data_IF_551255454960
#
_entry.id   IF_551255454960
#
_cell.length_a   1.000
_cell.length_b   1.000
_cell.length_c   1.000
_cell.angle_alpha   90.00
_cell.angle_beta   90.00
_cell.angle_gamma   90.00
#
_symmetry.space_group_name_H-M   'P 1'
#
loop_
_entity.id
_entity.type
_entity.pdbx_description
1 polymer ?
#
# COMPACT_ATOMS: atom_id res chain seq x y z
N UNK A 1 3.73 57.76 24.50
CA UNK A 1 3.02 56.89 25.70
C UNK A 1 2.59 55.94 24.48
N UNK A 2 3.19 55.69 22.96
CA UNK A 2 2.27 54.84 21.97
C UNK A 2 3.41 53.88 21.19
N UNK A 3 4.68 53.69 21.37
CA UNK A 3 5.66 53.00 20.55
C UNK A 3 5.25 51.96 21.23
N UNK A 4 5.54 52.09 22.93
CA UNK A 4 5.24 50.65 23.66
C UNK A 4 4.14 49.66 23.31
N UNK A 5 2.95 50.40 23.46
CA UNK A 5 1.52 49.88 23.17
C UNK A 5 1.91 48.71 21.33
N UNK A 6 2.33 49.71 20.60
CA UNK A 6 1.98 49.16 18.68
C UNK A 6 3.27 48.01 19.29
N UNK A 7 4.43 47.93 19.80
CA UNK A 7 5.13 46.61 19.76
C UNK A 7 4.30 45.88 20.61
N UNK A 8 4.09 45.76 21.88
CA UNK A 8 3.40 44.80 22.32
C UNK A 8 1.75 43.91 21.56
N UNK A 9 1.32 45.10 21.10
CA UNK A 9 0.38 44.61 19.82
C UNK A 9 0.74 43.98 18.72
N UNK A 10 1.57 44.15 17.69
CA UNK A 10 2.72 43.25 17.17
C UNK A 10 3.34 42.21 17.78
N UNK A 11 3.94 42.08 18.94
CA UNK A 11 4.42 40.82 19.51
C UNK A 11 3.07 39.64 19.70
N UNK A 12 2.59 40.57 20.15
CA UNK A 12 1.35 39.57 20.47
C UNK A 12 0.61 38.83 19.02
N UNK A 13 0.31 39.19 18.48
CA UNK A 13 -0.37 39.67 16.82
C UNK A 13 0.66 38.06 15.93
N UNK A 14 2.07 38.56 15.95
CA UNK A 14 3.23 37.47 15.55
C UNK A 14 3.05 35.94 16.51
N UNK A 15 2.88 35.72 17.51
CA UNK A 15 2.51 35.03 18.38
C UNK A 15 1.55 33.78 18.38
N UNK A 16 0.12 34.84 18.11
CA UNK A 16 -1.11 34.24 17.46
C UNK A 16 -1.25 33.40 16.71
N UNK A 17 -0.44 34.18 15.58
CA UNK A 17 -0.19 33.44 14.40
C UNK A 17 0.55 32.27 14.15
N UNK A 18 1.23 32.40 15.07
CA UNK A 18 2.62 31.53 14.71
C UNK A 18 1.56 29.68 15.61
N UNK A 19 1.16 30.09 16.69
CA UNK A 19 0.42 29.46 17.42
C UNK A 19 -0.90 28.51 16.39
N UNK A 20 -1.45 29.22 15.76
CA UNK A 20 -2.47 28.98 14.82
C UNK A 20 -2.37 28.26 13.78
N UNK A 21 -0.66 28.92 13.06
CA UNK A 21 -0.10 27.56 12.17
C UNK A 21 0.09 26.42 12.66
N UNK A 22 0.74 26.10 14.05
CA UNK A 22 1.19 25.28 15.03
C UNK A 22 0.10 23.84 15.41
N UNK A 23 -1.18 24.61 15.72
CA UNK A 23 -2.22 24.37 15.77
C UNK A 23 -3.45 23.30 14.39
N UNK A 24 -3.15 24.36 13.26
CA UNK A 24 -3.91 23.80 12.00
C UNK A 24 -2.99 22.82 11.35
N UNK A 25 -1.36 22.67 11.89
CA UNK A 25 -0.91 21.74 11.53
C UNK A 25 -0.93 20.15 12.27
N UNK A 26 -1.01 20.23 13.40
CA UNK A 26 -1.61 19.44 14.81
C UNK A 26 -3.11 18.71 13.70
N UNK A 27 -3.79 19.61 13.80
CA UNK A 27 -5.45 19.39 13.27
C UNK A 27 -5.74 18.60 12.01
N UNK A 28 -4.88 19.39 10.58
CA UNK A 28 -4.57 18.37 9.47
C UNK A 28 -3.55 17.40 9.10
N UNK A 29 -2.71 17.44 10.08
CA UNK A 29 -1.43 15.88 9.65
C UNK A 29 -1.97 14.78 10.72
N UNK A 30 -2.64 15.23 11.87
CA UNK A 30 -2.47 13.58 13.00
C UNK A 30 -4.34 13.64 12.68
N UNK A 31 -4.93 14.22 12.25
CA UNK A 31 -6.04 13.40 12.58
C UNK A 31 -6.45 12.60 11.56
N UNK A 32 -5.92 12.38 10.60
CA UNK A 32 -6.03 10.98 9.29
C UNK A 32 -5.32 10.17 9.78
N UNK A 33 -4.08 10.26 10.52
CA UNK A 33 -3.65 8.46 11.42
C UNK A 33 -4.63 7.91 12.62
N UNK A 34 -5.70 8.71 12.56
CA UNK A 34 -6.70 8.86 13.69
C UNK A 34 -8.01 7.75 13.26
N UNK A 35 -8.74 7.83 12.52
CA UNK A 35 -9.60 7.18 12.02
C UNK A 35 -9.52 5.63 11.72
N UNK A 36 -9.91 5.50 13.17
CA UNK A 36 -10.15 3.51 13.51
C UNK A 36 -11.10 2.99 11.71
N UNK A 37 -10.30 2.13 10.94
CA UNK A 37 -11.33 1.33 10.47
C UNK A 37 -12.57 0.55 10.96
N UNK A 38 -13.52 1.33 11.35
CA UNK A 38 -14.80 0.49 11.52
C UNK A 38 -15.25 0.47 10.76
N UNK A 39 -15.80 -0.65 10.35
CA UNK A 39 -16.45 -1.60 9.36
C UNK A 39 -16.38 -3.12 9.53
N UNK A 40 -17.30 -3.72 9.85
CA UNK A 40 -16.87 -5.36 9.69
C UNK A 40 -16.70 -5.58 11.19
N UNK A 41 -16.72 -5.64 12.01
CA UNK A 41 -16.81 -6.92 13.24
C UNK A 41 -17.95 -7.62 12.91
N UNK A 42 -18.11 -8.55 12.18
CA UNK A 42 -19.49 -9.19 12.74
C UNK A 42 -19.58 -10.41 13.72
N UNK A 43 -20.00 -10.63 14.69
CA UNK A 43 -20.03 -11.26 15.67
C UNK A 43 -21.26 -12.56 14.83
N UNK A 44 -20.92 -13.61 14.97
CA UNK A 44 -21.24 -14.77 14.58
C UNK A 44 -20.45 -15.65 14.96
N UNK A 45 -21.15 -16.50 16.14
CA UNK A 45 -20.90 -17.69 16.71
C UNK A 45 -20.86 -19.13 15.75
N UNK A 46 -19.80 -20.07 16.00
CA UNK A 46 -20.05 -21.45 16.51
C UNK A 46 -20.64 -22.05 14.91
N UNK A 47 -19.72 -23.02 14.61
CA UNK A 47 -19.87 -24.17 13.39
C UNK A 47 -18.47 -25.14 13.18
N UNK A 48 -17.82 -25.42 14.50
CA UNK A 48 -16.94 -26.20 13.86
C UNK A 48 -17.35 -27.86 13.27
N UNK A 49 -16.41 -28.21 12.08
CA UNK A 49 -16.44 -29.49 11.99
C UNK A 49 -15.37 -29.95 10.79
N UNK A 50 -14.07 -30.30 10.90
CA UNK A 50 -13.21 -31.17 10.36
C UNK A 50 -12.93 -30.40 8.35
N UNK A 51 -11.08 -30.39 8.80
CA UNK A 51 -10.18 -30.74 7.60
C UNK A 51 -9.02 -30.36 7.26
N UNK A 52 -8.43 -30.62 8.52
CA UNK A 52 -6.73 -30.87 8.13
C UNK A 52 -6.03 -29.21 6.99
N UNK A 53 -5.51 -28.83 8.38
CA UNK A 53 -4.44 -28.14 7.89
C UNK A 53 -3.53 -27.13 6.55
N UNK A 54 -3.21 -25.87 7.95
CA UNK A 54 -3.00 -24.54 7.32
C UNK A 54 -3.70 -23.46 6.35
N UNK A 55 -4.51 -22.80 7.11
CA UNK A 55 -4.92 -21.46 6.51
C UNK A 55 -5.21 -20.58 7.86
N UNK A 56 -4.40 -20.11 8.59
CA UNK A 56 -4.45 -18.72 8.91
C UNK A 56 -5.48 -17.32 8.30
N UNK A 57 -6.92 -17.42 8.64
CA UNK A 57 -7.58 -16.67 7.91
C UNK A 57 -7.19 -15.53 7.02
N UNK A 58 -7.02 -15.84 5.31
CA UNK A 58 -6.20 -15.06 5.07
C UNK A 58 -7.46 -14.06 4.31
N UNK A 59 -7.40 -12.43 4.78
CA UNK A 59 -8.54 -11.84 4.56
C UNK A 59 -9.09 -10.81 3.29
N UNK A 60 -8.40 -11.58 2.54
CA UNK A 60 -8.39 -10.39 0.78
C UNK A 60 -8.91 -12.18 0.68
N UNK A 61 -8.95 -13.47 0.47
CA UNK A 61 -9.53 -14.31 0.06
C UNK A 61 -11.38 -14.47 -0.12
N UNK A 62 -11.92 -13.39 0.74
CA UNK A 62 -13.05 -13.63 0.53
C UNK A 62 -13.79 -12.57 -0.07
N UNK A 63 -12.66 -11.53 -0.73
CA UNK A 63 -13.19 -10.14 -1.66
C UNK A 63 -13.33 -10.62 -3.30
N UNK A 64 -14.04 -10.23 -3.73
CA UNK A 64 -14.33 -10.72 -5.05
C UNK A 64 -13.28 -10.13 -5.53
N UNK A 65 -12.62 -11.47 -6.30
CA UNK A 65 -11.13 -11.12 -7.36
C UNK A 65 -12.01 -10.60 -8.85
N UNK A 66 -11.40 -9.64 -9.47
CA UNK A 66 -11.12 -9.16 -10.88
C UNK A 66 -10.36 -9.52 -11.19
N UNK A 67 -10.12 -10.00 -12.80
CA UNK A 67 -9.05 -10.67 -13.68
C UNK A 67 -8.94 -9.39 -14.62
N UNK A 68 -7.90 -8.79 -14.49
CA UNK A 68 -7.44 -7.82 -15.48
C UNK A 68 -6.53 -7.51 -16.51
N UNK A 69 -5.98 -7.28 -17.33
CA UNK A 69 -4.83 -6.82 -17.82
C UNK A 69 -4.08 -5.68 -16.61
N UNK A 70 -2.84 -5.53 -16.45
CA UNK A 70 -2.04 -5.65 -15.83
C UNK A 70 -1.80 -3.63 -16.42
N UNK A 71 -1.52 -3.74 -17.52
CA UNK A 71 -2.01 -1.82 -18.18
C UNK A 71 -3.31 -1.03 -17.99
N UNK A 72 -4.03 -2.15 -17.16
CA UNK A 72 -5.65 -1.11 -17.05
C UNK A 72 -5.49 -1.24 -15.49
N UNK A 73 -4.61 -1.46 -14.94
CA UNK A 73 -4.32 -1.61 -13.18
C UNK A 73 -4.92 -0.38 -12.90
N UNK A 74 -4.46 1.34 -13.28
CA UNK A 74 -4.96 2.37 -12.71
C UNK A 74 -5.90 2.90 -12.91
N UNK A 75 -7.17 1.53 -14.03
CA UNK A 75 -8.19 1.96 -13.73
C UNK A 75 -9.34 1.34 -12.42
N UNK A 76 -8.75 0.65 -12.00
CA UNK A 76 -8.82 -0.70 -10.84
C UNK A 76 -8.88 -0.42 -9.32
N UNK A 77 -8.13 0.61 -9.49
CA UNK A 77 -7.79 1.32 -7.85
C UNK A 77 -8.89 1.10 -6.62
N UNK A 78 -8.45 0.25 -5.78
CA UNK A 78 -9.20 -0.29 -4.74
C UNK A 78 -9.65 -1.23 -5.01
N UNK A 79 -9.57 -2.22 -6.08
CA UNK A 79 -10.11 -3.39 -6.15
C UNK A 79 -9.05 -4.48 -5.95
N UNK A 80 -9.65 -5.50 -5.49
CA UNK A 80 -8.51 -7.16 -5.73
C UNK A 80 -8.54 -7.58 -6.53
N UNK A 81 -7.64 -7.61 -7.39
CA UNK A 81 -7.43 -7.93 -8.55
C UNK A 81 -6.21 -9.24 -8.95
N UNK A 82 -6.71 -9.98 -9.87
CA UNK A 82 -5.86 -10.92 -10.30
C UNK A 82 -4.88 -10.50 -11.56
N UNK A 83 -3.75 -10.46 -12.12
CA UNK A 83 -3.08 -9.99 -13.02
C UNK A 83 -1.90 -11.15 -13.53
N UNK A 84 -1.83 -10.99 -15.25
CA UNK A 84 -0.62 -11.82 -15.14
C UNK A 84 0.29 -11.26 -16.17
N UNK A 85 1.67 -10.95 -15.90
CA UNK A 85 2.59 -10.54 -16.77
C UNK A 85 4.01 -10.92 -16.91
N UNK A 86 4.94 -10.52 -17.63
CA UNK A 86 6.38 -10.27 -17.91
C UNK A 86 7.00 -9.78 -16.71
N UNK A 87 7.58 -9.95 -15.44
CA UNK A 87 8.41 -8.53 -14.94
C UNK A 87 9.90 -8.25 -16.01
N UNK A 88 9.07 -6.95 -16.42
CA UNK A 88 10.14 -6.56 -17.58
C UNK A 88 11.34 -5.78 -16.55
N UNK A 89 11.43 -5.53 -15.59
CA UNK A 89 12.12 -4.83 -15.05
C UNK A 89 11.88 -5.14 -13.57
N UNK A 90 13.38 -5.29 -12.87
CA UNK A 90 13.64 -5.08 -11.05
C UNK A 90 14.20 -4.26 -10.81
N UNK A 91 14.26 -4.11 -9.12
CA UNK A 91 14.97 -3.66 -8.65
C UNK A 91 14.86 -3.69 -6.84
N UNK A 92 16.24 -3.95 -6.32
CA UNK A 92 15.76 -4.49 -4.45
C UNK A 92 17.20 -2.82 -4.14
N UNK A 93 16.09 -2.07 -2.89
CA UNK A 93 16.47 -1.37 -2.08
C UNK A 93 17.60 -1.50 -0.89
N UNK A 94 16.98 -2.88 -0.42
CA UNK A 94 17.30 -3.54 0.53
C UNK A 94 16.09 -3.25 1.80
N UNK A 95 15.19 -2.16 1.37
CA UNK A 95 13.99 -1.73 1.75
C UNK A 95 12.99 -2.46 1.27
N UNK A 96 13.00 -2.01 -0.03
CA UNK A 96 11.78 -2.49 -0.51
C UNK A 96 12.34 -3.28 -1.99
N UNK A 97 11.48 -4.64 -2.35
CA UNK A 97 12.14 -4.58 -3.92
C UNK A 97 10.67 -4.69 -4.81
N UNK A 98 11.05 -3.84 -6.14
CA UNK A 98 9.99 -3.39 -6.71
C UNK A 98 10.31 -4.97 -7.96
N UNK A 99 8.96 -5.24 -8.90
CA UNK A 99 8.93 -6.04 -9.70
C UNK A 99 7.88 -5.43 -10.29
N UNK A 100 8.34 -5.22 -11.78
CA UNK A 100 7.43 -3.97 -12.79
C UNK A 100 7.44 -4.77 -13.94
N UNK A 101 5.96 -4.68 -14.26
CA UNK A 101 5.43 -5.18 -15.54
C UNK A 101 5.84 -5.06 -16.69
N UNK A 102 5.96 -3.77 -16.84
CA UNK A 102 6.74 -2.54 -17.74
C UNK A 102 7.85 -2.15 -17.61
N UNK A 103 9.22 -1.73 -18.46
CA UNK A 103 10.44 -0.71 -18.27
C UNK A 103 10.24 0.76 -18.00
N UNK A 104 8.81 1.30 -18.51
CA UNK A 104 8.37 2.67 -18.18
C UNK A 104 7.22 2.40 -16.65
N UNK A 105 8.00 2.01 -15.50
CA UNK A 105 7.83 1.90 -14.05
C UNK A 105 7.38 3.07 -13.21
N UNK A 106 7.33 4.04 -14.21
CA UNK A 106 6.43 5.48 -13.70
C UNK A 106 5.35 5.74 -14.24
N UNK A 107 4.68 4.58 -14.88
CA UNK A 107 3.30 4.56 -15.36
C UNK A 107 2.40 3.07 -14.93
N UNK A 108 3.30 2.43 -15.14
CA UNK A 108 2.69 0.74 -15.33
C UNK A 108 2.89 -0.08 -13.87
N UNK A 109 2.09 -0.83 -13.59
CA UNK A 109 1.75 -1.46 -12.68
C UNK A 109 3.29 -2.28 -11.87
N UNK A 110 3.57 -2.18 -11.00
CA UNK A 110 4.43 -2.07 -10.35
C UNK A 110 4.00 -3.04 -8.61
N UNK A 111 4.73 -4.49 -8.59
CA UNK A 111 4.39 -5.61 -7.42
C UNK A 111 5.65 -4.93 -6.47
N UNK A 112 5.24 -5.19 -5.13
CA UNK A 112 6.07 -4.38 -4.31
C UNK A 112 6.48 -5.14 -3.16
N UNK A 113 7.71 -5.48 -2.60
CA UNK A 113 7.65 -7.19 -1.28
C UNK A 113 8.41 -5.32 -0.50
N UNK A 114 7.47 -5.60 0.48
CA UNK A 114 8.74 -5.05 1.67
C UNK A 114 9.90 -5.93 2.50
N UNK A 115 10.75 -4.99 3.21
CA UNK A 115 12.07 -5.56 3.40
C UNK A 115 11.18 -6.87 4.73
N UNK A 116 9.92 -6.48 5.84
CA UNK A 116 9.82 -7.35 6.31
C UNK A 116 9.04 -8.98 6.29
N UNK A 117 8.76 -8.96 4.70
CA UNK A 117 7.95 -9.98 4.17
C UNK A 117 9.51 -10.79 3.56
N UNK A 118 10.52 -10.11 3.41
CA UNK A 118 11.77 -10.91 2.29
C UNK A 118 11.62 -12.16 2.61
N UNK A 119 11.50 -12.81 3.90
CA UNK A 119 12.00 -14.04 4.60
C UNK A 119 10.67 -15.45 4.12
N UNK A 120 9.63 -14.39 3.34
CA UNK A 120 8.80 -15.32 2.87
C UNK A 120 8.52 -15.46 1.14
N UNK A 121 9.45 -15.06 0.94
CA UNK A 121 9.81 -14.54 -0.67
C UNK A 121 10.72 -15.78 -1.23
N UNK A 122 11.61 -16.12 -2.06
CA UNK A 122 12.58 -17.13 -2.88
C UNK A 122 13.36 -15.94 -2.60
N UNK A 123 15.03 -16.08 -2.36
CA UNK A 123 16.10 -15.37 -2.15
C UNK A 123 16.16 -14.41 -3.29
N UNK A 124 16.77 -13.40 -3.19
CA UNK A 124 16.95 -12.45 -4.40
C UNK A 124 15.54 -12.29 -4.99
N UNK A 125 14.53 -11.86 -4.49
CA UNK A 125 13.15 -11.94 -5.31
C UNK A 125 13.70 -10.98 -6.62
N UNK A 126 14.02 -10.08 -6.42
CA UNK A 126 14.14 -9.07 -7.75
C UNK A 126 14.97 -9.64 -9.12
N UNK A 127 16.18 -10.70 -8.76
CA UNK A 127 16.40 -11.67 -9.86
C UNK A 127 15.57 -13.29 -10.01
N UNK A 128 15.01 -13.50 -9.05
CA UNK A 128 14.24 -15.19 -9.18
C UNK A 128 12.91 -14.46 -10.17
N UNK A 129 12.32 -13.01 -10.00
CA UNK A 129 11.16 -13.01 -10.48
C UNK A 129 11.16 -12.19 -12.48
N UNK A 130 12.87 -11.45 -12.41
CA UNK A 130 13.18 -10.84 -13.92
C UNK A 130 13.12 -11.67 -14.84
N UNK A 131 12.16 -11.18 -15.65
CA UNK A 131 11.99 -12.20 -17.30
C UNK A 131 11.19 -13.42 -17.15
N UNK A 132 10.52 -13.45 -16.24
CA UNK A 132 9.32 -14.46 -15.49
C UNK A 132 8.12 -13.94 -16.18
N UNK A 133 7.40 -14.64 -16.34
CA UNK A 133 5.45 -14.46 -16.66
C UNK A 133 5.40 -15.24 -15.26
N UNK A 134 4.56 -13.92 -14.99
CA UNK A 134 3.98 -14.14 -13.16
C UNK A 134 2.65 -14.06 -13.52
N UNK A 135 1.39 -14.40 -12.63
CA UNK A 135 0.43 -14.44 -11.86
C UNK A 135 0.43 -14.23 -10.81
N UNK A 136 0.15 -12.60 -10.08
CA UNK A 136 -0.13 -12.09 -9.19
C UNK A 136 -1.42 -11.42 -8.83
N UNK A 137 -1.93 -11.45 -7.37
CA UNK A 137 -2.86 -11.17 -6.95
C UNK A 137 -2.69 -10.00 -5.49
N UNK A 138 -3.79 -8.96 -5.55
CA UNK A 138 -3.44 -7.83 -4.24
C UNK A 138 -4.50 -7.09 -4.78
N UNK A 139 -4.40 -6.23 -3.50
CA UNK A 139 -5.38 -4.84 -3.61
C UNK A 139 -4.43 -3.80 -4.79
N UNK A 140 -5.44 -3.44 -5.40
CA UNK A 140 -4.48 -2.30 -6.06
C UNK A 140 -4.85 -0.91 -5.28
N UNK A 141 -3.03 -0.43 -5.21
CA UNK A 141 -3.25 0.55 -4.46
C UNK A 141 -2.36 1.70 -5.77
N UNK A 142 -2.94 3.27 -5.07
CA UNK A 142 -2.03 4.18 -6.20
C UNK A 142 -0.89 4.84 -4.75
N UNK A 143 0.29 5.07 -5.73
CA UNK A 143 0.99 5.26 -4.63
C UNK A 143 1.89 6.38 -5.70
N UNK A 144 2.04 7.56 -5.36
CA UNK A 144 2.54 8.56 -6.14
C UNK A 144 2.26 8.51 -7.87
N UNK A 145 1.21 8.77 -7.99
CA UNK A 145 0.42 8.25 -9.50
C UNK A 145 0.68 7.04 -10.13
N UNK A 146 1.01 5.97 -9.91
CA UNK A 146 0.79 4.59 -10.53
C UNK A 146 0.35 3.73 -9.83
N UNK A 147 -0.42 2.68 -10.53
CA UNK A 147 -0.46 1.63 -9.58
C UNK A 147 0.28 0.62 -8.80
N UNK A 148 -0.22 -0.17 -8.13
CA UNK A 148 1.00 -0.79 -7.22
C UNK A 148 -0.13 -1.72 -6.06
N UNK A 149 0.70 -3.30 -6.31
CA UNK A 149 -0.11 -4.34 -5.55
C UNK A 149 0.85 -4.76 -4.03
N UNK A 150 0.99 -4.74 -3.39
CA UNK A 150 2.22 -5.01 -1.67
C UNK A 150 2.04 -6.49 -2.49
N UNK A 151 2.83 -7.11 -2.25
CA UNK A 151 2.89 -9.01 -1.71
C UNK A 151 2.98 -8.71 -0.77
N UNK A 152 2.45 -9.43 0.55
CA UNK A 152 2.49 -9.82 1.83
C UNK A 152 2.77 -11.18 1.90
N UNK A 153 2.80 -11.98 1.27
CA UNK A 153 2.56 -13.72 1.05
C UNK A 153 3.05 -14.36 0.01
N UNK A 154 3.88 -15.62 0.38
CA UNK A 154 3.80 -16.01 -1.49
C UNK A 154 3.13 -16.71 -2.09
N UNK A 155 1.90 -16.95 -1.33
CA UNK A 155 0.54 -17.12 -2.70
C UNK A 155 0.27 -16.33 -3.06
N UNK A 156 0.56 -15.16 -2.62
CA UNK A 156 0.25 -13.91 -3.92
C UNK A 156 0.18 -13.92 -5.57
N UNK A 157 1.99 -14.23 -5.44
CA UNK A 157 2.26 -14.79 -6.47
C UNK A 157 2.65 -15.92 -7.28
N UNK A 158 3.03 -16.72 -8.47
CA UNK A 158 3.40 -17.63 -8.45
C UNK A 158 4.07 -17.16 -10.44
N UNK A 159 4.70 -17.83 -10.51
CA UNK A 159 5.95 -17.93 -11.93
C UNK A 159 4.91 -18.91 -13.19
N UNK A 160 4.20 -18.70 -13.83
CA UNK A 160 3.32 -19.35 -15.09
C UNK A 160 4.10 -19.67 -15.66
N UNK A 161 4.55 -20.61 -16.58
CA UNK A 161 5.20 -21.55 -17.25
C UNK A 161 4.49 -21.70 -18.51
#
# INVERSE_FOLDING_TARGET
MNNAKSFILKTVTVTLCALAVIAAAKIFIVDELKKPVEHLFISGEAGETAGSGAAAARPWRDKKKIKINWRDAGKHIGEYAEIEGVIAASKNTGKVCFLNMDKDFRRHLTLVIFASDFKKFPENPEKYYLGKKVRAEGRLKEYNGKPEIILNSLDQIEVVK
#
